data_IF_025981037204
#
_entry.id   IF_025981037204
#
_cell.length_a   1.000
_cell.length_b   1.000
_cell.length_c   1.000
_cell.angle_alpha   90.00
_cell.angle_beta   90.00
_cell.angle_gamma   90.00
#
_symmetry.space_group_name_H-M   'P 1'
#
loop_
_entity.id
_entity.type
_entity.pdbx_description
1 polymer ?
#
# COMPACT_ATOMS: atom_id res chain seq x y z
N UNK A 1 0.73 33.34 59.59
CA UNK A 1 0.53 31.99 60.72
C UNK A 1 0.52 31.00 59.18
N UNK A 2 1.58 29.57 60.01
CA UNK A 2 1.21 28.79 58.97
C UNK A 2 0.49 27.61 59.43
N UNK A 3 0.22 26.51 58.85
CA UNK A 3 -1.13 25.83 58.90
C UNK A 3 -0.19 24.32 58.91
N UNK A 4 0.29 24.09 60.19
CA UNK A 4 1.22 22.81 60.36
C UNK A 4 0.20 21.98 59.89
N UNK A 5 0.25 20.12 59.95
CA UNK A 5 -0.24 19.27 59.82
C UNK A 5 -1.06 18.86 61.33
N UNK A 6 -0.13 19.37 62.40
CA UNK A 6 -1.10 19.16 63.32
C UNK A 6 -2.15 20.36 64.34
N UNK A 7 -1.53 21.37 64.00
CA UNK A 7 -2.10 22.67 64.38
C UNK A 7 -1.25 23.74 63.42
N UNK A 8 -2.00 24.83 64.19
CA UNK A 8 -1.80 25.96 63.64
C UNK A 8 0.16 26.97 63.96
N UNK A 9 0.93 26.74 63.56
CA UNK A 9 1.98 27.73 64.23
C UNK A 9 2.51 28.64 63.70
N UNK A 10 2.58 29.65 64.40
CA UNK A 10 2.85 31.32 64.41
C UNK A 10 4.93 31.27 64.09
N UNK A 11 5.24 31.27 62.77
CA UNK A 11 6.49 31.55 62.38
C UNK A 11 6.40 32.82 62.15
N UNK A 12 7.19 33.45 62.79
CA UNK A 12 8.05 34.70 63.17
C UNK A 12 9.10 35.07 62.47
N UNK A 13 9.56 35.75 61.65
CA UNK A 13 11.05 36.35 60.81
C UNK A 13 10.72 38.11 61.46
N UNK A 14 12.01 37.93 62.47
CA UNK A 14 12.71 39.70 62.87
C UNK A 14 13.75 39.53 61.98
N UNK A 15 14.14 40.77 61.25
CA UNK A 15 15.33 41.20 60.62
C UNK A 15 15.19 42.70 61.17
N UNK A 16 17.04 43.22 61.53
CA UNK A 16 17.29 44.37 61.29
C UNK A 16 18.30 44.22 60.60
N UNK A 17 18.50 45.03 59.25
CA UNK A 17 19.02 45.83 58.36
C UNK A 17 20.75 45.78 58.91
N UNK A 18 20.32 47.11 59.65
CA UNK A 18 21.68 48.11 60.28
C UNK A 18 22.49 47.42 61.05
N UNK A 19 21.77 46.54 62.13
CA UNK A 19 22.32 45.93 62.98
C UNK A 19 22.63 44.07 62.60
N UNK A 20 22.72 43.93 61.56
CA UNK A 20 23.02 42.59 60.54
C UNK A 20 22.39 41.93 61.19
N UNK A 21 21.13 41.84 62.25
CA UNK A 21 20.70 40.67 62.91
C UNK A 21 19.37 39.97 62.17
N UNK A 22 19.35 39.11 62.35
CA UNK A 22 17.87 37.77 62.04
C UNK A 22 17.51 36.89 62.97
N UNK A 23 15.94 36.56 63.29
CA UNK A 23 15.89 35.78 64.07
C UNK A 23 14.59 35.54 63.63
N UNK A 24 14.05 34.06 64.11
CA UNK A 24 13.89 33.15 63.30
C UNK A 24 12.86 32.82 64.47
N UNK A 25 11.79 32.67 65.18
CA UNK A 25 10.89 31.91 65.91
C UNK A 25 9.58 30.77 65.71
N UNK A 26 9.54 29.88 66.30
CA UNK A 26 8.76 29.08 65.83
C UNK A 26 7.68 28.82 67.42
N UNK A 27 6.60 29.66 67.16
CA UNK A 27 5.31 29.56 68.52
C UNK A 27 6.06 30.08 69.55
N UNK A 28 7.20 31.58 68.81
CA UNK A 28 8.33 32.48 70.62
C UNK A 28 9.53 31.89 70.68
N UNK A 29 9.39 30.32 70.20
CA UNK A 29 10.81 29.70 70.91
C UNK A 29 11.58 30.39 69.40
N UNK A 30 13.21 30.41 69.60
CA UNK A 30 14.26 30.53 69.10
C UNK A 30 14.33 29.40 68.19
N UNK A 31 14.63 29.60 66.84
CA UNK A 31 14.96 28.67 66.22
C UNK A 31 16.41 29.03 65.66
N UNK A 32 16.26 29.81 65.51
CA UNK A 32 17.50 30.99 64.20
C UNK A 32 18.00 32.09 65.23
N UNK A 33 18.76 32.57 65.81
CA UNK A 33 19.77 33.84 65.91
C UNK A 33 20.74 33.81 65.07
N UNK A 34 21.08 34.48 64.49
CA UNK A 34 22.34 34.76 63.44
C UNK A 34 22.41 36.38 62.57
N UNK A 35 23.21 36.55 62.54
CA UNK A 35 23.67 37.83 61.65
C UNK A 35 23.78 37.34 60.16
N UNK A 36 23.22 38.35 59.27
CA UNK A 36 23.60 38.35 57.99
C UNK A 36 24.33 39.98 57.65
N UNK A 37 25.70 39.33 57.09
CA UNK A 37 26.45 40.35 56.80
C UNK A 37 25.82 41.29 55.61
N UNK A 38 26.30 42.71 55.66
CA UNK A 38 25.53 43.67 54.42
C UNK A 38 26.37 43.22 52.85
N UNK A 39 27.17 42.76 52.76
CA UNK A 39 27.56 41.66 51.56
C UNK A 39 27.33 40.73 51.18
N UNK A 40 26.48 40.01 52.08
CA UNK A 40 25.41 38.53 51.68
C UNK A 40 24.18 39.10 50.55
N UNK A 41 24.13 38.69 49.84
CA UNK A 41 22.77 38.18 48.57
C UNK A 41 21.84 37.84 49.00
N UNK A 42 22.06 36.62 49.98
CA UNK A 42 21.23 35.79 49.97
C UNK A 42 21.53 35.04 51.31
N UNK A 43 20.13 35.01 52.08
CA UNK A 43 20.09 33.55 53.45
C UNK A 43 19.52 32.66 53.25
N UNK A 44 19.34 31.87 53.76
CA UNK A 44 18.85 30.73 53.79
C UNK A 44 18.74 29.60 54.85
N UNK A 45 17.02 29.27 55.46
CA UNK A 45 17.33 28.58 56.73
C UNK A 45 16.20 27.66 56.52
N UNK A 46 16.76 26.27 56.89
CA UNK A 46 15.88 25.24 56.65
C UNK A 46 15.23 24.62 58.14
N UNK A 47 14.42 24.36 58.57
CA UNK A 47 13.84 24.17 59.78
C UNK A 47 12.85 23.55 59.30
N UNK A 48 12.04 22.15 60.55
CA UNK A 48 11.12 21.07 60.52
C UNK A 48 9.99 21.74 61.58
N UNK A 49 8.64 22.19 60.62
CA UNK A 49 7.31 21.57 61.67
C UNK A 49 6.41 20.72 61.17
N UNK A 50 6.40 19.94 62.10
CA UNK A 50 5.11 18.82 62.20
C UNK A 50 5.51 17.59 60.89
N UNK A 51 6.85 17.39 60.84
CA UNK A 51 7.85 16.80 60.22
C UNK A 51 7.73 17.23 58.55
N UNK A 52 7.11 18.73 57.89
CA UNK A 52 7.40 19.29 56.84
C UNK A 52 8.25 19.89 56.58
N UNK A 53 9.60 19.73 56.00
CA UNK A 53 10.86 20.63 55.63
C UNK A 53 10.12 22.33 55.39
N UNK A 54 10.45 23.37 55.90
CA UNK A 54 10.04 24.34 55.85
C UNK A 54 11.34 25.34 55.59
N UNK A 55 11.35 26.34 54.55
CA UNK A 55 12.21 27.27 54.13
C UNK A 55 12.12 28.31 54.32
N UNK A 56 13.01 29.40 54.68
CA UNK A 56 12.65 30.37 54.83
C UNK A 56 14.23 31.17 53.73
N UNK A 57 14.10 32.01 52.34
CA UNK A 57 15.03 32.67 52.29
C UNK A 57 14.85 34.44 52.67
N UNK A 58 15.96 35.09 52.58
CA UNK A 58 15.97 36.03 52.15
C UNK A 58 16.79 36.37 51.20
N UNK A 59 16.42 37.41 50.35
CA UNK A 59 17.07 37.96 49.42
C UNK A 59 17.24 39.55 49.17
N UNK A 60 18.32 39.82 48.89
CA UNK A 60 18.80 41.28 48.86
C UNK A 60 18.74 41.42 47.30
N UNK A 61 17.71 42.28 47.14
CA UNK A 61 17.11 42.92 45.60
C UNK A 61 18.02 44.93 45.74
N UNK A 62 19.15 45.05 45.65
CA UNK A 62 19.47 46.28 45.23
C UNK A 62 19.34 46.78 47.04
N UNK A 63 18.52 47.73 47.44
CA UNK A 63 18.38 48.59 48.91
C UNK A 63 17.22 48.04 49.40
N UNK A 64 16.70 47.09 48.55
CA UNK A 64 15.67 46.19 49.21
C UNK A 64 15.74 44.92 49.89
N UNK A 65 15.17 44.22 50.94
CA UNK A 65 15.10 42.65 51.44
C UNK A 65 13.86 41.82 50.71
N UNK A 66 13.78 40.64 50.28
CA UNK A 66 12.70 40.16 49.68
C UNK A 66 12.62 38.78 50.72
N UNK A 67 11.29 38.82 51.38
CA UNK A 67 11.46 37.50 52.12
C UNK A 67 10.55 36.11 51.85
N UNK A 68 11.12 35.12 51.46
CA UNK A 68 10.58 33.71 50.94
C UNK A 68 10.08 32.98 51.93
N UNK A 69 9.07 32.55 52.24
CA UNK A 69 8.53 31.07 52.89
C UNK A 69 8.14 30.32 51.56
N UNK A 70 9.42 28.83 52.10
CA UNK A 70 8.93 27.55 51.01
C UNK A 70 8.22 26.40 51.57
N UNK A 71 7.74 25.37 51.22
CA UNK A 71 7.34 24.35 51.62
C UNK A 71 7.29 23.57 50.65
N UNK A 72 8.84 22.88 50.32
CA UNK A 72 8.71 21.90 49.26
C UNK A 72 8.13 20.85 49.23
N UNK A 73 7.32 20.51 48.45
CA UNK A 73 5.70 19.80 48.02
C UNK A 73 6.67 17.87 48.47
N UNK A 74 7.76 17.98 48.46
CA UNK A 74 8.23 16.75 48.76
C UNK A 74 9.88 16.67 49.38
N UNK A 75 9.20 16.88 50.80
CA UNK A 75 10.28 16.90 52.13
C UNK A 75 10.78 15.61 51.95
N UNK A 76 11.88 15.27 52.97
CA UNK A 76 12.65 13.50 53.08
C UNK A 76 11.44 13.13 54.14
N UNK A 77 10.53 13.34 54.64
CA UNK A 77 9.23 12.98 55.37
C UNK A 77 9.03 11.14 55.01
N UNK A 78 9.11 10.51 56.01
CA UNK A 78 8.13 9.27 55.66
C UNK A 78 6.98 9.38 55.04
N UNK A 79 6.13 10.19 55.18
CA UNK A 79 4.95 10.38 54.31
C UNK A 79 5.22 10.74 53.01
N UNK A 80 5.96 12.08 52.71
CA UNK A 80 6.09 11.97 51.37
C UNK A 80 6.50 11.07 50.62
N UNK A 81 7.33 10.51 51.19
CA UNK A 81 7.66 8.44 50.47
C UNK A 81 6.26 7.67 50.44
N UNK A 82 5.64 7.66 51.02
CA UNK A 82 4.59 6.99 50.71
C UNK A 82 3.11 7.33 49.83
N UNK A 83 3.07 8.86 49.67
CA UNK A 83 1.99 9.38 48.90
C UNK A 83 2.86 9.20 47.31
N UNK A 84 4.22 9.62 47.24
CA UNK A 84 4.85 9.07 46.02
C UNK A 84 4.78 7.62 45.55
N UNK A 85 4.92 6.75 46.58
CA UNK A 85 4.58 5.30 46.24
C UNK A 85 2.41 4.83 45.71
N UNK A 86 2.23 5.98 46.66
CA UNK A 86 0.78 5.40 46.46
C UNK A 86 0.56 6.16 44.70
N UNK A 87 0.66 7.57 44.34
CA UNK A 87 0.90 7.82 43.14
C UNK A 87 1.46 7.14 41.87
N UNK A 88 2.44 6.48 42.17
CA UNK A 88 3.08 5.57 41.42
C UNK A 88 2.18 4.37 41.50
N UNK A 89 1.25 3.92 42.34
CA UNK A 89 0.85 2.18 41.73
C UNK A 89 -0.44 2.82 41.24
N UNK A 90 -1.36 4.00 41.79
CA UNK A 90 -2.38 4.87 40.55
C UNK A 90 -1.79 4.45 39.42
N UNK A 91 -0.58 5.35 39.22
CA UNK A 91 -0.03 5.55 37.83
C UNK A 91 -0.03 4.51 36.85
N UNK A 92 0.39 3.28 37.60
CA UNK A 92 0.56 1.49 37.57
C UNK A 92 -0.84 0.94 36.95
N UNK A 93 -1.64 1.63 37.98
CA UNK A 93 -2.78 0.80 37.42
C UNK A 93 -3.66 1.30 36.57
N UNK A 94 -3.67 2.98 36.53
CA UNK A 94 -4.09 3.21 35.19
C UNK A 94 -3.77 2.74 33.98
N UNK A 95 -1.82 2.50 33.79
CA UNK A 95 -1.36 2.14 32.58
C UNK A 95 -2.09 0.67 32.61
N UNK A 96 -1.74 -0.16 33.27
CA UNK A 96 -2.65 -1.17 33.23
C UNK A 96 -3.53 -1.00 32.88
N UNK A 97 -4.98 -0.51 33.27
CA UNK A 97 -6.22 -0.45 32.40
C UNK A 97 -6.03 -0.25 31.19
N UNK A 98 -5.36 0.97 30.53
CA UNK A 98 -5.06 0.98 29.37
C UNK A 98 -4.51 0.02 28.82
N UNK A 99 -3.61 -1.10 29.08
CA UNK A 99 -3.08 -1.89 28.46
C UNK A 99 -4.05 -3.25 28.14
N UNK A 100 -5.01 -3.12 29.30
CA UNK A 100 -5.93 -4.33 28.80
C UNK A 100 -7.08 -3.88 28.10
N UNK A 101 -6.99 -2.59 27.99
CA UNK A 101 -8.07 -1.81 27.08
C UNK A 101 -7.88 -1.94 25.53
N UNK A 102 -6.46 -1.19 25.41
CA UNK A 102 -5.89 -1.35 24.49
C UNK A 102 -5.60 -3.22 23.50
N UNK A 103 -5.23 -4.27 24.67
CA UNK A 103 -5.16 -5.46 24.27
C UNK A 103 -6.24 -5.94 24.26
N UNK A 104 -7.23 -6.26 24.77
CA UNK A 104 -8.62 -6.90 24.66
C UNK A 104 -9.70 -6.49 24.00
N UNK A 105 -9.76 -4.92 23.39
CA UNK A 105 -10.26 -4.55 22.66
C UNK A 105 -9.78 -4.22 21.36
N UNK A 106 -8.92 -3.44 21.45
CA UNK A 106 -7.95 -3.40 20.49
C UNK A 106 -7.49 -3.98 19.72
N UNK A 107 -6.68 -5.36 19.89
CA UNK A 107 -6.21 -6.49 19.40
C UNK A 107 -6.86 -7.15 18.12
N UNK A 108 -8.41 -7.06 18.50
CA UNK A 108 -9.53 -7.82 17.23
C UNK A 108 -9.22 -6.75 15.66
N UNK A 109 -9.50 -5.44 16.42
CA UNK A 109 -9.62 -4.60 15.46
C UNK A 109 -7.82 -4.59 14.36
N UNK A 110 -6.99 -4.42 15.32
CA UNK A 110 -5.59 -4.29 14.82
C UNK A 110 -5.42 -5.68 13.96
N UNK A 111 -5.66 -7.11 14.82
CA UNK A 111 -5.49 -8.62 13.71
C UNK A 111 -6.59 -8.14 12.45
N UNK A 112 -7.87 -7.52 12.62
CA UNK A 112 -8.59 -7.56 11.01
C UNK A 112 -8.27 -6.73 10.27
N UNK A 113 -7.40 -5.25 11.08
CA UNK A 113 -6.61 -4.29 9.96
C UNK A 113 -5.48 -4.99 9.13
N UNK A 114 -4.85 -6.13 10.26
CA UNK A 114 -3.65 -6.66 9.25
C UNK A 114 -4.19 -7.57 8.61
N UNK A 115 -4.67 -8.35 8.84
CA UNK A 115 -5.36 -9.73 8.02
C UNK A 115 -5.89 -9.20 6.72
N UNK A 116 -6.98 -8.55 6.70
CA UNK A 116 -7.97 -7.66 5.72
C UNK A 116 -6.80 -7.35 4.98
N UNK A 117 -5.94 -6.82 5.26
CA UNK A 117 -4.63 -5.87 4.43
C UNK A 117 -4.19 -6.92 3.62
N UNK A 118 -3.50 -8.47 4.76
CA UNK A 118 -2.34 -9.41 3.97
C UNK A 118 -3.68 -10.47 2.77
N UNK A 119 -4.53 -10.37 3.38
CA UNK A 119 -5.72 -11.05 2.00
C UNK A 119 -6.02 -9.81 1.10
N UNK A 120 -6.30 -8.71 1.11
CA UNK A 120 -6.27 -8.12 0.00
C UNK A 120 -5.20 -7.79 -1.21
N UNK A 121 -4.17 -7.92 -0.37
CA UNK A 121 -2.91 -8.02 -1.20
C UNK A 121 -2.56 -9.21 -2.11
N UNK A 122 -3.04 -10.60 -1.14
CA UNK A 122 -3.43 -11.51 -2.13
C UNK A 122 -3.97 -11.85 -2.80
N UNK A 123 -4.21 -11.32 -3.97
CA UNK A 123 -5.04 -11.21 -5.08
C UNK A 123 -5.33 -12.69 -5.55
N UNK A 124 -4.85 -13.47 -5.43
CA UNK A 124 -5.27 -15.11 -5.51
C UNK A 124 -6.52 -15.51 -4.88
N UNK A 125 -6.68 -14.71 -3.36
CA UNK A 125 -8.00 -15.30 -2.70
C UNK A 125 -9.06 -14.49 -2.78
N UNK A 126 -8.75 -13.25 -3.33
CA UNK A 126 -10.39 -12.81 -4.00
C UNK A 126 -10.42 -11.60 -4.67
N UNK A 127 -9.34 -11.52 -6.11
CA UNK A 127 -9.28 -10.49 -6.88
C UNK A 127 -10.14 -10.65 -8.39
N UNK A 128 -10.40 -10.02 -8.73
CA UNK A 128 -11.62 -9.44 -9.78
C UNK A 128 -10.80 -9.78 -11.06
N UNK A 129 -10.86 -10.36 -11.59
CA UNK A 129 -10.64 -9.92 -13.50
C UNK A 129 -11.24 -9.45 -14.49
N UNK A 130 -10.70 -8.37 -14.60
CA UNK A 130 -11.55 -7.57 -16.11
C UNK A 130 -10.81 -7.11 -16.82
N UNK A 131 -10.89 -6.65 -18.20
CA UNK A 131 -9.70 -6.41 -19.34
C UNK A 131 -9.04 -4.77 -18.67
N UNK A 132 -8.10 -5.06 -19.50
CA UNK A 132 -7.28 -4.06 -19.80
C UNK A 132 -6.94 -3.31 -20.70
N UNK A 133 -7.08 -2.05 -20.94
CA UNK A 133 -6.32 -1.79 -22.48
C UNK A 133 -4.88 -1.10 -21.89
N UNK A 134 -4.02 -1.31 -22.96
CA UNK A 134 -2.34 -0.63 -23.00
C UNK A 134 -2.66 0.74 -23.69
N UNK A 135 -2.36 1.67 -23.22
CA UNK A 135 -2.04 3.16 -23.32
C UNK A 135 -1.33 3.91 -23.55
N UNK A 136 0.21 2.92 -24.24
CA UNK A 136 1.12 3.00 -24.93
C UNK A 136 1.56 1.67 -25.29
N UNK A 137 2.07 1.87 -26.59
CA UNK A 137 2.89 0.86 -27.45
C UNK A 137 4.13 0.28 -26.40
N UNK A 138 4.42 -1.30 -26.19
CA UNK A 138 5.44 -1.13 -25.50
C UNK A 138 6.69 -1.57 -26.55
N UNK A 139 7.61 -1.42 -26.14
CA UNK A 139 8.94 -1.89 -26.88
C UNK A 139 9.63 -3.22 -26.77
N UNK A 140 8.40 -4.43 -27.26
CA UNK A 140 8.41 -5.81 -26.86
C UNK A 140 10.18 -6.21 -26.70
N UNK A 141 10.97 -5.70 -28.49
CA UNK A 141 12.14 -6.47 -28.55
C UNK A 141 13.22 -5.81 -27.70
N UNK A 142 13.14 -4.75 -26.96
CA UNK A 142 14.23 -5.11 -25.42
C UNK A 142 13.65 -6.07 -24.09
N UNK A 143 12.63 -6.49 -24.62
CA UNK A 143 12.20 -7.63 -23.28
C UNK A 143 13.06 -8.78 -23.18
N UNK A 144 13.78 -9.49 -24.08
CA UNK A 144 14.44 -10.43 -23.98
C UNK A 144 16.13 -9.87 -23.01
N UNK A 145 16.27 -8.99 -22.97
CA UNK A 145 17.39 -8.05 -22.34
C UNK A 145 17.28 -7.41 -21.17
N UNK A 146 16.02 -6.83 -21.10
CA UNK A 146 15.71 -6.27 -19.84
C UNK A 146 14.22 -6.25 -19.55
N UNK A 147 13.70 -5.80 -18.58
CA UNK A 147 13.00 -5.37 -17.67
C UNK A 147 11.75 -4.21 -18.88
N UNK A 148 10.39 -4.50 -19.24
CA UNK A 148 9.82 -3.55 -19.75
C UNK A 148 8.69 -3.26 -19.04
N UNK A 149 8.54 -1.59 -18.83
CA UNK A 149 7.43 -1.18 -18.30
C UNK A 149 6.00 -1.48 -19.78
N UNK A 150 4.61 -1.42 -18.67
CA UNK A 150 3.49 -2.01 -19.42
C UNK A 150 2.75 -0.99 -18.60
N UNK A 151 2.10 0.17 -19.33
CA UNK A 151 1.29 1.04 -19.08
C UNK A 151 0.27 0.54 -19.44
N UNK A 152 -1.27 0.77 -18.65
CA UNK A 152 -2.34 0.07 -19.09
C UNK A 152 -3.68 0.69 -18.06
N UNK A 153 -4.74 0.73 -18.24
CA UNK A 153 -5.70 1.27 -17.95
C UNK A 153 -7.01 0.31 -17.66
N UNK A 154 -7.85 0.66 -17.03
CA UNK A 154 -8.95 -0.91 -16.88
C UNK A 154 -10.11 0.35 -15.76
N UNK A 155 -11.24 -0.45 -15.61
CA UNK A 155 -12.37 -0.17 -15.19
C UNK A 155 -12.78 -1.07 -13.64
N UNK A 156 -12.62 -0.72 -13.07
CA UNK A 156 -12.86 -0.86 -11.18
C UNK A 156 -14.45 -0.12 -11.06
N UNK A 157 -15.58 -1.10 -11.16
CA UNK A 157 -16.82 -0.56 -10.80
C UNK A 157 -17.33 1.01 -11.74
N UNK A 158 -17.27 2.08 -11.50
CA UNK A 158 -17.52 3.37 -11.82
C UNK A 158 -16.14 4.06 -12.01
N UNK A 159 -14.78 3.40 -11.74
CA UNK A 159 -13.70 4.21 -11.46
C UNK A 159 -12.77 3.91 -12.90
N UNK A 160 -12.42 4.38 -13.45
CA UNK A 160 -10.98 4.10 -14.25
C UNK A 160 -10.03 4.16 -13.75
N UNK A 161 -9.26 3.07 -13.74
CA UNK A 161 -7.94 2.84 -12.79
C UNK A 161 -6.59 3.00 -13.74
N UNK A 162 -5.83 3.78 -13.69
CA UNK A 162 -4.65 4.03 -14.69
C UNK A 162 -3.45 3.31 -13.66
N UNK A 163 -2.82 2.38 -14.54
CA UNK A 163 -1.53 1.83 -13.59
C UNK A 163 -0.33 0.98 -14.41
N UNK A 164 0.51 0.43 -14.04
CA UNK A 164 1.57 0.27 -14.66
C UNK A 164 2.15 -1.18 -14.02
N UNK A 165 3.02 -1.77 -14.78
CA UNK A 165 3.62 -2.96 -14.30
C UNK A 165 5.15 -3.52 -14.91
N UNK A 166 5.85 -3.90 -14.39
CA UNK A 166 7.17 -4.04 -14.75
C UNK A 166 7.09 -5.64 -15.06
N UNK A 167 7.43 -6.13 -16.23
CA UNK A 167 7.32 -7.57 -17.13
C UNK A 167 9.08 -7.79 -17.09
N UNK A 168 9.01 -8.86 -15.94
CA UNK A 168 10.69 -9.48 -16.42
C UNK A 168 11.04 -9.89 -17.37
N UNK A 169 12.05 -9.83 -17.89
CA UNK A 169 13.28 -10.52 -18.73
C UNK A 169 12.65 -12.00 -19.01
N UNK A 170 12.30 -12.54 -18.30
CA UNK A 170 12.00 -14.08 -18.09
C UNK A 170 10.30 -14.56 -18.46
N UNK A 171 9.88 -13.81 -18.41
CA UNK A 171 8.26 -13.78 -19.30
C UNK A 171 7.96 -14.11 -20.51
N UNK A 172 8.07 -15.01 -20.85
CA UNK A 172 8.23 -15.63 -22.27
C UNK A 172 6.52 -15.28 -22.90
N UNK A 173 5.50 -14.89 -22.19
CA UNK A 173 4.36 -15.05 -22.45
C UNK A 173 3.97 -13.73 -23.25
N UNK A 174 4.49 -12.76 -22.75
CA UNK A 174 4.20 -11.52 -23.85
C UNK A 174 5.19 -11.37 -25.05
N UNK A 175 6.08 -11.69 -25.12
CA UNK A 175 7.13 -12.24 -26.52
C UNK A 175 6.61 -13.09 -27.24
N UNK A 176 6.16 -14.13 -26.86
CA UNK A 176 5.03 -15.23 -27.75
C UNK A 176 3.70 -14.88 -27.72
N UNK A 177 2.92 -13.93 -27.64
CA UNK A 177 2.46 -13.24 -27.90
C UNK A 177 2.26 -12.15 -29.36
N UNK A 178 3.50 -11.34 -28.56
CA UNK A 178 4.14 -10.29 -30.22
C UNK A 178 4.59 -11.30 -31.16
N UNK A 179 4.77 -12.32 -30.91
CA UNK A 179 5.43 -12.47 -32.44
C UNK A 179 3.95 -13.64 -33.34
N UNK A 180 2.87 -13.39 -32.60
CA UNK A 180 1.83 -14.07 -33.20
C UNK A 180 1.27 -13.08 -33.86
N UNK A 181 1.00 -11.96 -33.25
CA UNK A 181 -0.29 -10.65 -33.27
C UNK A 181 0.64 -9.59 -32.66
N UNK A 182 1.45 -8.48 -33.74
CA UNK A 182 1.86 -6.95 -32.72
C UNK A 182 1.08 -6.61 -31.62
N UNK A 183 2.02 -6.51 -30.68
CA UNK A 183 0.99 -5.64 -29.47
C UNK A 183 1.57 -4.56 -29.81
N UNK A 184 0.16 -3.79 -29.22
CA UNK A 184 0.15 -2.21 -30.11
C UNK A 184 -0.51 -1.13 -28.77
N UNK A 185 -0.86 -0.07 -29.07
CA UNK A 185 -1.48 1.03 -28.04
C UNK A 185 -2.91 0.32 -28.66
N UNK A 186 -3.69 -0.26 -27.35
CA UNK A 186 -5.01 -0.53 -27.35
C UNK A 186 -5.47 -2.42 -27.65
N UNK A 187 -4.14 -3.10 -27.71
CA UNK A 187 -3.84 -4.22 -27.24
C UNK A 187 -4.94 -4.30 -26.08
N UNK A 188 -5.89 -5.39 -26.07
CA UNK A 188 -6.60 -5.86 -24.62
C UNK A 188 -5.93 -6.75 -23.86
N UNK A 189 -5.74 -7.00 -22.88
CA UNK A 189 -5.46 -7.76 -22.18
C UNK A 189 -6.01 -7.82 -20.79
N UNK A 190 -6.10 -9.35 -19.93
CA UNK A 190 -6.42 -8.96 -18.38
C UNK A 190 -5.74 -8.43 -17.74
N UNK A 191 -6.67 -7.77 -16.34
CA UNK A 191 -5.98 -7.86 -15.45
C UNK A 191 -6.38 -8.31 -14.24
N UNK A 192 -5.99 -8.21 -12.97
CA UNK A 192 -6.42 -9.01 -11.62
C UNK A 192 -6.28 -7.90 -10.83
N UNK A 193 -6.96 -7.84 -10.03
CA UNK A 193 -7.24 -6.32 -9.28
C UNK A 193 -7.79 -6.70 -7.88
N UNK A 194 -7.70 -6.34 -6.73
CA UNK A 194 -8.79 -5.98 -5.73
C UNK A 194 -9.69 -5.36 -5.59
N UNK A 195 -11.05 -5.85 -5.06
CA UNK A 195 -12.17 -5.22 -5.73
C UNK A 195 -11.98 -4.41 -3.89
N UNK A 196 -11.60 -4.39 -3.29
CA UNK A 196 -11.16 -2.90 -2.15
C UNK A 196 -10.63 -2.02 -2.48
N UNK A 197 -9.65 -2.52 -2.73
CA UNK A 197 -8.59 -1.06 -3.37
C UNK A 197 -7.64 -1.49 -4.80
N UNK A 198 -8.23 -1.08 -6.11
CA UNK A 198 -8.15 -1.42 -7.01
C UNK A 198 -6.70 -1.02 -7.29
N UNK A 199 -5.99 0.14 -7.01
CA UNK A 199 -4.38 0.20 -6.90
C UNK A 199 -3.52 -0.71 -6.70
N UNK A 200 -4.39 -2.12 -5.80
CA UNK A 200 -3.75 -3.28 -6.02
C UNK A 200 -4.14 -4.12 -6.82
N UNK A 201 -3.25 -4.51 -8.16
CA UNK A 201 -3.34 -5.51 -9.31
C UNK A 201 -2.18 -5.86 -9.90
N UNK A 202 -2.34 -6.32 -10.91
CA UNK A 202 -1.43 -7.39 -11.61
C UNK A 202 -2.15 -8.04 -13.01
N UNK A 203 -1.25 -7.40 -13.74
CA UNK A 203 -1.66 -7.65 -15.18
C UNK A 203 -0.83 -9.17 -15.71
N UNK A 204 -2.33 -9.67 -15.93
CA UNK A 204 -2.25 -11.39 -16.60
C UNK A 204 -1.84 -11.12 -18.16
N UNK A 205 -0.43 -11.43 -18.45
CA UNK A 205 0.17 -11.55 -20.17
C UNK A 205 -0.16 -13.08 -20.93
N UNK A 206 -0.28 -14.15 -20.34
CA UNK A 206 -0.57 -15.38 -20.53
C UNK A 206 -1.74 -15.24 -20.68
N UNK A 207 -2.66 -15.02 -20.45
CA UNK A 207 -4.17 -14.73 -21.06
C UNK A 207 -4.68 -14.26 -21.92
N UNK A 208 -5.58 -14.06 -22.98
CA UNK A 208 -5.83 -12.93 -23.47
C UNK A 208 -8.01 -13.17 -23.16
N UNK A 209 -8.17 -11.35 -23.27
CA UNK A 209 -9.95 -11.86 -23.03
C UNK A 209 -10.69 -11.52 -24.25
N UNK A 210 -11.73 -12.43 -23.83
CA UNK A 210 -12.64 -12.82 -25.10
C UNK A 210 -12.56 -12.11 -26.44
N UNK A 211 -13.01 -10.24 -26.12
CA UNK A 211 -12.38 -9.59 -26.59
C UNK A 211 -11.89 -9.24 -28.03
N UNK A 212 -10.52 -9.61 -27.29
CA UNK A 212 -9.22 -9.62 -27.33
C UNK A 212 -8.96 -10.86 -28.86
N UNK A 213 -9.58 -11.83 -28.45
CA UNK A 213 -9.56 -12.82 -29.17
C UNK A 213 -10.28 -12.93 -30.26
N UNK A 214 -11.49 -12.32 -29.96
CA UNK A 214 -12.48 -11.33 -31.02
C UNK A 214 -11.53 -10.95 -32.37
N UNK A 215 -11.92 -9.77 -31.67
CA UNK A 215 -10.19 -8.76 -32.63
C UNK A 215 -9.78 -9.37 -33.37
N UNK A 216 -8.38 -10.67 -33.07
CA UNK A 216 -7.97 -11.58 -33.95
C UNK A 216 -8.65 -12.11 -34.58
N UNK A 217 -9.65 -12.79 -34.68
CA UNK A 217 -10.67 -13.48 -35.32
C UNK A 217 -11.11 -12.21 -36.78
N UNK A 218 -11.68 -11.09 -36.49
CA UNK A 218 -11.92 -10.07 -37.46
C UNK A 218 -10.77 -10.03 -38.47
N UNK A 219 -9.84 -10.07 -37.58
CA UNK A 219 -8.07 -9.41 -38.61
C UNK A 219 -8.18 -10.56 -39.70
N UNK A 220 -8.13 -11.72 -39.03
CA UNK A 220 -7.65 -12.95 -39.75
C UNK A 220 -8.66 -13.67 -40.96
N UNK A 221 -10.01 -13.29 -40.52
CA UNK A 221 -11.26 -13.21 -41.47
C UNK A 221 -10.23 -12.21 -42.46
N UNK A 222 -10.42 -10.76 -42.51
CA UNK A 222 -10.23 -9.71 -43.42
C UNK A 222 -8.88 -9.80 -43.80
N UNK A 223 -7.88 -10.73 -43.40
CA UNK A 223 -7.00 -11.25 -44.34
C UNK A 223 -6.98 -12.47 -45.28
N UNK A 224 -7.74 -13.29 -44.71
CA UNK A 224 -8.68 -14.65 -45.32
C UNK A 224 -8.86 -14.01 -46.73
N UNK A 225 -10.15 -12.92 -46.29
CA UNK A 225 -11.00 -12.04 -47.58
C UNK A 225 -9.75 -11.48 -48.66
N UNK A 226 -8.51 -11.61 -48.33
CA UNK A 226 -8.02 -10.74 -48.89
C UNK A 226 -6.87 -11.63 -50.04
N UNK A 227 -7.13 -12.87 -48.77
CA UNK A 227 -5.96 -13.59 -49.54
C UNK A 227 -6.30 -14.46 -50.76
N UNK A 228 -5.75 -15.11 -52.27
CA UNK A 228 -5.87 -15.17 -53.35
C UNK A 228 -5.56 -16.88 -53.35
N UNK A 229 -6.74 -17.40 -52.94
CA UNK A 229 -7.31 -18.77 -53.00
C UNK A 229 -6.92 -19.27 -54.66
N UNK A 230 -5.88 -20.62 -55.11
CA UNK A 230 -5.85 -21.17 -56.13
C UNK A 230 -7.30 -22.02 -56.30
N UNK A 231 -7.45 -22.65 -55.69
CA UNK A 231 -8.32 -24.05 -55.19
C UNK A 231 -9.48 -23.52 -54.61
N UNK A 232 -10.29 -22.87 -54.77
CA UNK A 232 -11.69 -22.27 -54.13
C UNK A 232 -12.50 -23.39 -54.20
N UNK A 233 -13.54 -24.16 -53.79
CA UNK A 233 -14.71 -25.14 -53.80
C UNK A 233 -15.69 -24.18 -54.23
N UNK A 234 -16.04 -24.40 -55.70
CA UNK A 234 -17.39 -23.52 -56.42
C UNK A 234 -18.20 -23.47 -56.02
N UNK A 235 -19.21 -24.59 -54.46
CA UNK A 235 -20.10 -24.38 -54.07
C UNK A 235 -19.82 -23.67 -52.40
N UNK A 236 -18.94 -23.46 -52.53
CA UNK A 236 -19.10 -22.67 -50.65
C UNK A 236 -19.05 -21.34 -51.24
N UNK A 237 -17.62 -21.02 -52.22
CA UNK A 237 -17.89 -19.58 -52.11
C UNK A 237 -16.74 -18.98 -51.29
N UNK A 238 -16.03 -17.69 -51.29
CA UNK A 238 -15.44 -17.20 -50.39
C UNK A 238 -15.32 -16.92 -49.30
N UNK A 239 -16.61 -16.57 -48.65
CA UNK A 239 -17.26 -16.29 -47.32
C UNK A 239 -16.63 -17.27 -46.53
N UNK A 240 -18.22 -18.41 -47.08
CA UNK A 240 -18.40 -19.63 -46.33
C UNK A 240 -16.46 -20.29 -46.13
N UNK A 241 -15.97 -20.49 -47.12
CA UNK A 241 -14.81 -21.01 -46.74
C UNK A 241 -13.73 -20.42 -45.64
N UNK A 242 -13.99 -18.56 -46.28
CA UNK A 242 -13.14 -18.33 -44.93
C UNK A 242 -13.20 -18.24 -43.37
N UNK A 243 -14.98 -18.66 -43.33
CA UNK A 243 -15.68 -18.72 -42.07
C UNK A 243 -15.24 -20.59 -41.69
N UNK A 244 -15.34 -21.28 -42.79
CA UNK A 244 -14.97 -22.66 -42.13
C UNK A 244 -13.49 -22.81 -41.27
N UNK A 245 -12.49 -22.08 -42.65
CA UNK A 245 -11.41 -22.03 -42.41
C UNK A 245 -10.68 -21.34 -40.65
N UNK A 246 -11.19 -20.43 -40.42
CA UNK A 246 -10.92 -19.62 -39.13
C UNK A 246 -11.57 -20.39 -38.13
N UNK A 247 -12.84 -21.15 -38.33
CA UNK A 247 -13.45 -22.36 -37.59
C UNK A 247 -12.34 -23.25 -36.96
N UNK A 248 -12.02 -23.78 -38.27
CA UNK A 248 -10.71 -24.99 -38.07
C UNK A 248 -9.34 -24.62 -37.76
N UNK A 249 -9.16 -23.64 -37.67
CA UNK A 249 -7.83 -22.98 -37.68
C UNK A 249 -7.54 -23.12 -36.08
N UNK A 250 -9.00 -21.91 -35.81
CA UNK A 250 -8.82 -21.96 -34.17
C UNK A 250 -9.17 -23.27 -33.33
N UNK A 251 -9.70 -23.86 -33.58
CA UNK A 251 -10.05 -25.34 -33.21
C UNK A 251 -9.07 -26.01 -32.83
N UNK A 252 -8.14 -26.15 -33.82
CA UNK A 252 -7.02 -26.78 -34.16
C UNK A 252 -5.99 -26.27 -33.63
N UNK A 253 -5.54 -24.93 -33.91
CA UNK A 253 -4.27 -24.33 -33.73
C UNK A 253 -4.30 -23.16 -32.92
N UNK A 254 -6.00 -23.01 -32.31
CA UNK A 254 -6.12 -21.97 -31.23
C UNK A 254 -5.63 -20.48 -32.02
N UNK A 255 -4.98 -19.55 -31.28
CA UNK A 255 -4.14 -18.42 -32.15
C UNK A 255 -3.14 -18.09 -32.65
N UNK A 256 -2.49 -19.65 -32.68
CA UNK A 256 -1.20 -19.53 -33.98
C UNK A 256 -2.10 -19.80 -35.49
N UNK A 257 -2.97 -20.91 -35.49
CA UNK A 257 -3.78 -20.76 -36.67
C UNK A 257 -4.00 -19.57 -37.28
N UNK A 258 -4.81 -18.65 -36.22
CA UNK A 258 -4.98 -17.47 -36.84
C UNK A 258 -4.22 -16.80 -37.04
N UNK A 259 -3.25 -16.57 -36.59
CA UNK A 259 -2.08 -15.32 -36.84
C UNK A 259 -1.31 -15.96 -38.13
N UNK A 260 -1.31 -17.35 -38.65
CA UNK A 260 -0.75 -17.67 -39.89
C UNK A 260 -1.64 -17.41 -40.98
N UNK A 261 -2.82 -17.12 -40.80
CA UNK A 261 -3.63 -16.69 -41.87
C UNK A 261 -4.02 -15.10 -41.88
N UNK A 262 -3.56 -14.36 -40.49
CA UNK A 262 -2.69 -13.18 -41.31
C UNK A 262 -2.06 -12.50 -41.51
N UNK A 263 -1.49 -13.09 -41.55
CA UNK A 263 0.18 -13.08 -42.14
C UNK A 263 0.57 -13.90 -43.36
N UNK A 264 -0.80 -14.61 -43.67
CA UNK A 264 -0.84 -15.62 -45.24
C UNK A 264 -0.22 -14.49 -46.34
N UNK A 265 -0.21 -12.97 -46.55
CA UNK A 265 0.72 -12.31 -47.37
C UNK A 265 1.89 -11.39 -47.12
N UNK A 266 1.97 -11.56 -45.71
CA UNK A 266 3.31 -10.97 -45.35
C UNK A 266 4.46 -11.45 -45.80
N UNK A 267 5.59 -10.67 -46.78
CA UNK A 267 6.67 -11.17 -46.72
C UNK A 267 7.91 -11.93 -46.07
N UNK A 268 8.70 -12.61 -46.16
CA UNK A 268 9.59 -12.99 -44.18
C UNK A 268 10.76 -12.22 -44.34
N UNK A 269 10.92 -11.45 -44.87
CA UNK A 269 11.70 -9.81 -44.18
C UNK A 269 10.48 -9.39 -43.73
N UNK A 270 9.45 -8.99 -43.65
CA UNK A 270 8.69 -8.28 -42.33
C UNK A 270 8.52 -9.40 -40.98
N UNK A 271 8.32 -11.07 -41.28
CA UNK A 271 7.60 -11.92 -39.72
C UNK A 271 8.79 -12.92 -40.63
N UNK A 272 9.90 -13.35 -39.96
CA UNK A 272 10.26 -14.61 -40.27
C UNK A 272 9.91 -16.09 -40.23
N UNK A 273 9.11 -16.24 -38.53
CA UNK A 273 8.05 -17.22 -38.29
C UNK A 273 6.92 -17.41 -39.36
N UNK A 274 6.11 -15.87 -39.57
CA UNK A 274 5.26 -16.28 -39.84
C UNK A 274 4.62 -15.53 -41.32
N UNK A 275 4.81 -16.20 -42.66
CA UNK A 275 4.90 -15.63 -43.89
C UNK A 275 4.06 -16.08 -44.72
N UNK A 276 3.75 -15.81 -45.99
CA UNK A 276 3.26 -16.14 -46.96
C UNK A 276 3.95 -18.02 -47.30
N UNK A 277 5.41 -18.04 -47.33
CA UNK A 277 5.87 -19.36 -47.47
C UNK A 277 5.80 -20.31 -46.40
N UNK A 278 5.79 -19.99 -45.36
CA UNK A 278 5.30 -20.85 -44.37
C UNK A 278 3.58 -21.28 -44.05
N UNK A 279 2.59 -20.32 -44.58
CA UNK A 279 1.32 -20.20 -45.00
C UNK A 279 0.97 -21.30 -46.20
N UNK A 280 1.56 -21.12 -46.97
CA UNK A 280 1.90 -21.51 -48.31
C UNK A 280 1.83 -23.28 -48.07
N UNK A 281 3.05 -23.62 -47.31
CA UNK A 281 3.68 -25.10 -47.12
C UNK A 281 2.29 -25.91 -45.97
N UNK A 282 1.99 -25.30 -45.19
CA UNK A 282 0.70 -25.67 -44.43
C UNK A 282 -0.42 -25.19 -45.01
N UNK A 283 -0.81 -24.87 -46.02
CA UNK A 283 -2.01 -25.19 -46.77
C UNK A 283 -1.56 -26.38 -47.88
N UNK A 284 -0.55 -27.22 -47.69
CA UNK A 284 -0.56 -27.70 -48.63
C UNK A 284 -0.15 -29.68 -48.53
N UNK A 285 -0.13 -29.28 -46.78
CA UNK A 285 -0.80 -30.93 -46.37
C UNK A 285 -2.12 -31.21 -46.09
N UNK A 286 -2.68 -31.32 -47.51
CA UNK A 286 -4.19 -31.91 -47.42
C UNK A 286 -5.33 -31.11 -47.17
N UNK A 287 -5.16 -29.88 -46.42
CA UNK A 287 -5.61 -29.19 -45.09
C UNK A 287 -7.26 -28.95 -46.29
N UNK A 288 -6.84 -27.73 -47.32
CA UNK A 288 -7.52 -27.63 -47.81
C UNK A 288 -8.79 -28.38 -48.63
N UNK A 289 -8.68 -29.63 -48.93
CA UNK A 289 -9.96 -30.37 -49.29
C UNK A 289 -10.25 -30.80 -48.24
N UNK A 290 -9.90 -31.29 -46.73
CA UNK A 290 -10.12 -31.52 -45.93
C UNK A 290 -11.30 -30.43 -45.00
N UNK A 291 -10.89 -28.90 -44.52
CA UNK A 291 -11.52 -27.82 -44.53
C UNK A 291 -12.91 -27.68 -45.63
N UNK A 292 -12.96 -27.90 -46.80
CA UNK A 292 -13.76 -27.72 -47.78
C UNK A 292 -14.94 -28.95 -47.42
N UNK A 293 -14.38 -30.01 -47.62
CA UNK A 293 -15.29 -31.10 -46.80
C UNK A 293 -16.34 -30.91 -45.39
N UNK A 294 -15.20 -30.50 -44.45
CA UNK A 294 -15.96 -29.79 -43.51
C UNK A 294 -16.81 -29.03 -43.53
N UNK A 295 -16.41 -27.94 -44.58
CA UNK A 295 -17.19 -26.45 -44.86
C UNK A 295 -18.81 -27.49 -45.92
N UNK A 296 -18.80 -28.80 -46.40
CA UNK A 296 -19.64 -28.65 -47.15
C UNK A 296 -20.82 -29.43 -46.62
N UNK A 297 -20.13 -30.35 -45.71
CA UNK A 297 -21.36 -31.17 -45.01
C UNK A 297 -21.93 -30.48 -43.49
N UNK A 298 -21.13 -29.05 -43.09
CA UNK A 298 -21.96 -28.28 -42.45
C UNK A 298 -23.03 -27.51 -42.93
N UNK A 299 -22.61 -27.39 -44.49
CA UNK A 299 -23.90 -26.22 -45.47
C UNK A 299 -24.83 -27.34 -45.87
N UNK A 300 -24.96 -28.90 -45.90
CA UNK A 300 -25.65 -29.76 -46.13
C UNK A 300 -26.38 -30.03 -44.76
N UNK A 301 -25.86 -30.20 -43.36
CA UNK A 301 -26.14 -30.66 -42.54
C UNK A 301 -27.00 -29.79 -41.81
N UNK A 302 -27.42 -28.66 -42.21
CA UNK A 302 -28.52 -27.46 -41.46
C UNK A 302 -29.16 -27.48 -42.34
N UNK A 303 -29.98 -28.74 -42.80
CA UNK A 303 -31.57 -28.73 -43.29
C UNK A 303 -31.91 -30.05 -42.87
N UNK A 304 -31.91 -29.90 -41.42
CA UNK A 304 -33.12 -30.98 -40.51
C UNK A 304 -33.54 -30.62 -39.51
#
# INVERSE_FOLDING_TARGET
MYAGRLKRHKIELAHAPEAEKIFIRLNGIPLYETTMQNTENSKTFQFFVDDELCIITIEKKGNQYAYRFTTPEYSTSRLARLRKWKDRLLLAGIAAVFALVLGGLGAPFIYNYFHTRQLNNNLSLGGMITPAYLTQTPNIDALPNQSITLHYKFRAGLRTITSKTEIPAADSSLLALNSLFPITRNTVLEVLYSGTDPHVNRLLTGNLPQKQTETYRQQARKACMQHSFTNLPVTAGKTLFCDCLLTYLYTHYQLQGLARLCHANTPETENKLLNAATFGAFMQQDLPQEITNICTRNATGSKE
#
